data_IF_675364423445
#
_entry.id   IF_675364423445
#
_cell.length_a   1.000
_cell.length_b   1.000
_cell.length_c   1.000
_cell.angle_alpha   90.00
_cell.angle_beta   90.00
_cell.angle_gamma   90.00
#
_symmetry.space_group_name_H-M   'P 1'
#
loop_
_entity.id
_entity.type
_entity.pdbx_description
1 polymer ?
#
# COMPACT_ATOMS: atom_id res chain seq x y z
N UNK A 1 4.37 -15.64 23.44
CA UNK A 1 5.02 -15.29 22.21
C UNK A 1 4.15 -15.44 20.87
N UNK A 2 2.85 -14.76 20.76
CA UNK A 2 1.85 -14.76 19.12
C UNK A 2 2.79 -14.91 18.48
N UNK A 3 2.79 -15.52 17.41
CA UNK A 3 3.33 -15.61 15.96
C UNK A 3 2.40 -14.74 15.29
N UNK A 4 2.35 -13.73 14.93
CA UNK A 4 1.87 -13.22 14.05
C UNK A 4 1.82 -14.19 12.88
N UNK A 5 0.72 -14.90 12.24
CA UNK A 5 1.35 -15.40 10.81
C UNK A 5 1.11 -14.45 10.20
N UNK A 6 2.51 -14.47 9.81
CA UNK A 6 2.51 -13.47 7.92
C UNK A 6 2.35 -14.19 6.98
N UNK A 7 1.05 -13.66 7.10
CA UNK A 7 -0.11 -14.26 5.85
C UNK A 7 0.54 -13.85 4.70
N UNK A 8 1.47 -14.66 4.00
CA UNK A 8 2.13 -14.46 2.46
C UNK A 8 0.69 -13.51 1.66
N UNK A 9 1.18 -12.39 2.03
CA UNK A 9 0.26 -11.30 1.08
C UNK A 9 0.78 -11.41 -0.03
N UNK A 10 -0.35 -12.17 -1.11
CA UNK A 10 -0.70 -12.67 -2.60
C UNK A 10 -0.93 -11.17 -2.93
N UNK A 11 0.89 -10.27 -2.87
CA UNK A 11 0.54 -9.29 -4.12
C UNK A 11 -0.16 -9.39 -5.79
N UNK A 12 -0.94 -9.20 -6.33
CA UNK A 12 -0.83 -9.31 -7.69
C UNK A 12 -0.18 -9.16 -8.43
N UNK A 13 0.62 -9.87 -9.85
CA UNK A 13 1.41 -9.63 -10.11
C UNK A 13 1.38 -8.03 -11.04
N UNK A 14 -0.04 -7.38 -10.98
CA UNK A 14 -0.18 -6.08 -11.67
C UNK A 14 0.11 -5.13 -10.83
N UNK A 15 0.75 -5.18 -9.18
CA UNK A 15 1.14 -4.32 -8.51
C UNK A 15 2.05 -3.93 -8.51
N UNK A 16 2.07 -2.37 -8.36
CA UNK A 16 3.12 -1.17 -8.60
C UNK A 16 3.55 -0.73 -7.07
N UNK A 17 5.19 -0.52 -7.36
CA UNK A 17 5.11 -0.12 -5.61
C UNK A 17 6.45 1.54 -6.11
N UNK A 18 5.67 2.46 -5.07
CA UNK A 18 5.72 3.38 -4.90
C UNK A 18 6.03 3.84 -4.01
N UNK A 19 6.35 4.93 -2.94
CA UNK A 19 6.79 5.74 -1.94
C UNK A 19 5.45 6.50 -1.75
N UNK A 20 4.33 6.16 -0.63
CA UNK A 20 3.03 7.03 -0.22
C UNK A 20 3.59 7.66 0.93
N UNK A 21 3.01 8.93 0.71
CA UNK A 21 2.60 9.82 1.68
C UNK A 21 1.54 10.56 1.73
N UNK A 22 0.39 10.56 3.20
CA UNK A 22 -0.39 10.81 2.98
C UNK A 22 -0.60 12.23 3.86
N UNK A 23 -1.41 13.25 3.12
CA UNK A 23 -1.22 14.23 3.46
C UNK A 23 -2.29 14.79 4.49
N UNK A 24 -2.48 15.99 4.92
CA UNK A 24 -3.34 16.57 6.57
C UNK A 24 -5.09 16.21 6.35
N UNK A 25 -5.14 16.22 4.57
CA UNK A 25 -6.29 15.54 4.31
C UNK A 25 -6.84 14.59 3.97
N UNK A 26 -6.04 13.55 4.14
CA UNK A 26 -6.01 12.02 3.81
C UNK A 26 -5.74 12.02 2.50
N UNK A 27 -5.14 12.80 1.62
CA UNK A 27 -4.66 12.57 0.47
C UNK A 27 -3.52 11.57 0.12
N UNK A 28 -3.83 11.06 -1.11
CA UNK A 28 -2.38 9.74 -1.09
C UNK A 28 -1.94 10.37 -2.20
N UNK A 29 -0.38 10.62 -1.78
CA UNK A 29 0.65 11.25 -2.71
C UNK A 29 2.08 10.06 -2.93
N UNK A 30 2.21 9.46 -4.38
CA UNK A 30 2.74 8.29 -4.74
C UNK A 30 4.02 9.29 -5.09
N UNK A 31 4.97 8.69 -4.94
CA UNK A 31 6.24 9.41 -5.84
C UNK A 31 6.06 10.97 -5.71
N UNK A 32 5.56 11.49 -5.13
CA UNK A 32 5.31 12.92 -4.79
C UNK A 32 4.16 13.69 -5.85
N UNK A 33 3.43 12.71 -6.09
CA UNK A 33 2.40 13.16 -7.22
C UNK A 33 1.04 12.91 -5.96
N UNK A 34 0.09 13.47 -6.17
CA UNK A 34 -1.68 13.36 -5.53
C UNK A 34 -1.72 12.20 -6.95
N UNK A 35 -2.06 11.32 -6.36
CA UNK A 35 -2.92 9.94 -7.05
C UNK A 35 -4.43 9.99 -6.40
N UNK A 36 -5.63 10.09 -7.71
CA UNK A 36 -6.63 10.03 -7.75
C UNK A 36 -6.25 8.14 -6.66
N UNK A 37 -7.52 8.12 -5.51
CA UNK A 37 -7.97 6.42 -5.19
C UNK A 37 -10.15 6.69 -5.94
N UNK A 38 -10.28 5.27 -5.72
CA UNK A 38 -11.61 5.00 -6.08
C UNK A 38 -12.46 5.02 -4.53
N UNK A 39 -13.01 5.53 -4.22
CA UNK A 39 -14.09 5.40 -3.25
C UNK A 39 -13.99 4.29 -1.93
N UNK A 40 -13.94 3.25 -2.75
CA UNK A 40 -13.77 1.61 -2.78
C UNK A 40 -12.34 1.82 -2.38
N UNK A 41 -11.41 2.69 -2.03
CA UNK A 41 -9.71 2.04 -1.86
C UNK A 41 -10.01 1.28 0.19
N UNK A 42 -9.05 0.07 -0.40
CA UNK A 42 -8.57 -0.60 0.82
C UNK A 42 -7.07 -0.66 0.98
N UNK A 43 -6.84 -0.30 2.00
CA UNK A 43 -5.29 -0.05 2.66
C UNK A 43 -5.04 -1.08 3.48
N UNK A 44 -4.28 -1.97 3.35
CA UNK A 44 -3.80 -2.87 4.02
C UNK A 44 -2.37 -2.56 4.70
N UNK A 45 -2.79 -2.23 6.01
CA UNK A 45 -1.40 -1.72 6.89
C UNK A 45 -0.49 -3.11 7.14
N UNK A 46 0.07 -2.56 7.66
CA UNK A 46 1.23 -3.72 8.17
C UNK A 46 1.35 -5.11 8.87
N UNK A 47 0.04 -5.11 9.82
CA UNK A 47 -1.11 -6.08 9.89
C UNK A 47 -2.10 -6.82 9.50
N UNK A 48 -1.89 -6.80 8.10
CA UNK A 48 -2.90 -7.30 6.82
C UNK A 48 -4.82 -6.49 7.57
N UNK A 49 -4.50 -5.54 8.71
CA UNK A 49 -5.40 -4.74 8.76
C UNK A 49 -6.19 -3.62 7.78
N UNK A 50 -7.47 -3.47 7.40
CA UNK A 50 -7.88 -2.92 6.53
C UNK A 50 -7.91 -1.38 7.10
N UNK A 51 -7.18 -0.28 6.93
CA UNK A 51 -7.29 0.93 7.09
C UNK A 51 -7.97 1.93 6.42
N UNK A 52 -8.46 3.02 6.94
CA UNK A 52 -8.91 3.93 5.69
C UNK A 52 -7.73 5.55 6.00
N UNK A 53 -7.89 5.35 4.53
CA UNK A 53 -6.90 6.66 4.29
C UNK A 53 -7.06 8.19 5.44
N UNK A 54 -8.28 8.11 6.09
CA UNK A 54 -8.35 9.39 7.40
C UNK A 54 -7.48 8.70 8.32
N UNK A 55 -7.60 7.65 8.43
CA UNK A 55 -6.79 6.59 9.81
C UNK A 55 -5.31 6.65 9.66
N UNK A 56 -4.88 6.90 8.21
CA UNK A 56 -3.53 6.40 7.85
C UNK A 56 -2.90 7.88 7.63
N UNK A 57 -1.90 7.85 8.72
CA UNK A 57 -0.74 9.37 8.74
C UNK A 57 0.66 8.47 8.81
N UNK A 58 0.92 8.21 7.49
CA UNK A 58 2.23 7.85 7.05
C UNK A 58 3.17 8.45 5.80
N UNK A 59 4.43 8.79 6.08
CA UNK A 59 5.11 10.02 5.63
C UNK A 59 6.39 8.99 4.96
N UNK A 60 6.72 9.09 3.48
CA UNK A 60 7.89 8.36 2.77
C UNK A 60 7.65 6.76 3.17
N UNK A 61 7.07 6.16 3.07
CA UNK A 61 6.84 5.03 3.15
C UNK A 61 6.43 3.93 2.40
N UNK A 62 7.42 3.08 2.01
CA UNK A 62 7.14 1.83 0.40
C UNK A 62 5.93 1.19 0.72
N UNK A 63 5.43 1.51 -0.58
CA UNK A 63 3.90 0.40 -0.63
C UNK A 63 4.23 0.11 -2.04
N UNK A 64 2.89 -1.07 -2.15
CA UNK A 64 2.43 -1.86 -3.07
C UNK A 64 1.06 -0.91 -3.87
N UNK A 65 0.67 -1.09 -4.59
CA UNK A 65 -0.47 -0.45 -5.17
C UNK A 65 -0.97 -0.81 -6.61
N UNK A 66 -2.42 -1.06 -6.45
CA UNK A 66 -3.09 -1.55 -7.62
C UNK A 66 -3.98 -0.56 -8.42
N UNK A 67 -3.63 -0.38 -9.28
CA UNK A 67 -4.32 0.93 -10.29
C UNK A 67 -5.89 0.28 -11.27
N UNK A 68 -6.83 0.71 -11.02
CA UNK A 68 -7.68 0.15 -12.40
C UNK A 68 -7.54 0.36 -13.49
N UNK A 69 -8.72 0.05 -14.75
CA UNK A 69 -8.48 0.39 -15.94
C UNK A 69 -8.60 1.97 -15.99
N UNK A 70 -9.06 3.07 -15.08
CA UNK A 70 -8.94 4.49 -14.94
C UNK A 70 -7.94 5.26 -14.75
N UNK A 71 -6.84 4.37 -14.35
CA UNK A 71 -6.05 4.77 -13.55
C UNK A 71 -6.02 5.24 -11.93
N UNK A 72 -7.29 4.69 -11.37
CA UNK A 72 -6.89 5.02 -9.90
C UNK A 72 -6.93 3.74 -9.14
N UNK A 73 -6.21 4.57 -8.21
CA UNK A 73 -6.11 3.13 -7.18
C UNK A 73 -7.32 2.59 -6.11
N UNK A 74 -7.15 0.89 -6.28
CA UNK A 74 -8.09 0.56 -5.94
C UNK A 74 -7.38 -0.32 -4.48
N UNK A 75 -6.54 -0.85 -4.58
CA UNK A 75 -5.97 -1.60 -3.35
C UNK A 75 -4.61 -0.97 -3.15
N UNK A 76 -4.10 -0.67 -1.86
CA UNK A 76 -2.75 -0.23 -1.44
C UNK A 76 -2.22 -1.38 -0.20
N UNK A 77 -0.98 -1.80 -0.28
CA UNK A 77 -0.58 -2.33 0.92
C UNK A 77 0.92 -1.88 1.54
N UNK A 78 0.95 -1.42 2.63
CA UNK A 78 1.53 -0.74 3.30
C UNK A 78 2.79 -1.48 3.36
N UNK A 79 4.23 -1.77 3.26
CA UNK A 79 5.12 -1.82 3.36
C UNK A 79 5.79 -1.92 4.48
N UNK A 80 6.08 -3.09 5.42
CA UNK A 80 6.70 -2.55 6.67
C UNK A 80 8.71 -2.25 6.51
N UNK A 81 9.62 -1.61 7.05
CA UNK A 81 11.06 -1.19 6.69
C UNK A 81 11.75 -2.49 6.26
N UNK A 82 11.12 -3.65 7.17
CA UNK A 82 11.50 -4.85 6.91
C UNK A 82 11.24 -5.63 5.31
N UNK A 83 9.65 -5.59 5.08
CA UNK A 83 9.17 -5.79 3.80
C UNK A 83 9.28 -5.03 2.78
N UNK A 84 10.11 -3.65 3.40
CA UNK A 84 10.69 -3.03 1.61
C UNK A 84 11.92 -3.46 1.52
N UNK A 85 12.78 -3.49 2.36
CA UNK A 85 14.20 -4.44 2.37
C UNK A 85 14.03 -5.82 1.34
N UNK A 86 12.77 -6.45 1.26
CA UNK A 86 12.97 -7.55 0.80
C UNK A 86 12.05 -7.60 -0.57
N UNK A 87 13.00 -7.67 -1.65
CA UNK A 87 12.61 -7.73 -2.83
C UNK A 87 11.09 -7.97 -3.33
N UNK A 88 10.23 -7.41 -4.32
CA UNK A 88 9.28 -7.77 -4.68
C UNK A 88 9.21 -9.45 -4.73
N UNK A 89 8.53 -10.16 -4.81
CA UNK A 89 8.93 -11.83 -5.31
C UNK A 89 9.28 -11.87 -6.46
N UNK A 90 9.74 -11.76 -6.80
CA UNK A 90 10.59 -12.10 -8.67
C UNK A 90 10.04 -14.04 -9.13
N UNK A 91 8.91 -13.09 -9.99
CA UNK A 91 8.54 -13.91 -11.03
C UNK A 91 9.44 -15.25 -11.01
N UNK A 92 9.24 -16.34 -10.78
CA UNK A 92 10.58 -17.56 -11.27
C UNK A 92 10.00 -18.40 -12.08
#
# INVERSE_FOLDING_TARGET
MTQAMQIERRFPEEVKRGKMSTTVLAEIVIDGKLRLHTAGLRIYGDDNLIKTPASVDVSNVVVNYLENEFGEIEKIWILTLEESKVALPKKN
#
